data_IF_206261241475
#
_entry.id   IF_206261241475
#
_cell.length_a   1.000
_cell.length_b   1.000
_cell.length_c   1.000
_cell.angle_alpha   90.00
_cell.angle_beta   90.00
_cell.angle_gamma   90.00
#
_symmetry.space_group_name_H-M   'P 1'
#
loop_
_entity.id
_entity.type
_entity.pdbx_description
1 polymer ?
#
# COMPACT_ATOMS: atom_id res chain seq x y z
N UNK A 1 31.27 5.77 -7.62
CA UNK A 1 30.62 4.64 -7.18
C UNK A 1 29.32 4.97 -7.17
N UNK A 2 28.63 4.32 -6.71
CA UNK A 2 27.14 4.32 -6.42
C UNK A 2 26.86 2.64 -5.40
N UNK A 3 26.58 3.43 -4.48
CA UNK A 3 25.65 2.66 -3.14
C UNK A 3 24.24 3.13 -3.15
N UNK A 4 23.30 1.97 -3.60
CA UNK A 4 21.91 2.32 -3.51
C UNK A 4 21.53 0.92 -2.52
N UNK A 5 20.70 1.94 -1.16
CA UNK A 5 20.23 1.28 -0.15
C UNK A 5 18.18 1.51 -0.28
N UNK A 6 17.58 0.38 -0.54
CA UNK A 6 16.24 0.97 -1.05
C UNK A 6 15.44 0.01 0.21
N UNK A 7 14.07 0.70 0.78
CA UNK A 7 13.54 -0.46 1.83
C UNK A 7 11.89 0.49 1.52
N UNK A 8 11.28 -0.22 1.41
CA UNK A 8 9.88 -0.10 1.07
C UNK A 8 8.60 -1.39 2.07
N UNK A 9 7.73 -0.15 2.55
CA UNK A 9 6.44 -1.07 2.88
C UNK A 9 5.58 -1.44 2.24
N UNK A 10 5.31 -2.78 2.15
CA UNK A 10 4.16 -3.27 1.75
C UNK A 10 2.73 -2.30 1.37
N UNK A 11 2.35 -1.82 0.16
CA UNK A 11 1.09 -1.42 -0.28
C UNK A 11 -0.18 -1.92 0.78
N UNK A 12 -1.23 -1.36 0.48
CA UNK A 12 -2.40 -1.72 1.01
C UNK A 12 -3.23 -2.14 0.54
N UNK A 13 -4.37 -3.45 0.87
CA UNK A 13 -5.12 -4.09 -0.03
C UNK A 13 -6.38 -2.93 -0.14
N UNK A 14 -6.84 -3.27 -1.74
CA UNK A 14 -7.55 -2.85 -1.97
C UNK A 14 -8.82 -3.23 -1.15
N UNK A 15 -10.22 -2.37 -1.03
CA UNK A 15 -11.79 -2.61 -0.70
C UNK A 15 -12.28 -3.09 -1.82
N UNK A 16 -12.86 -4.19 -1.64
CA UNK A 16 -13.40 -4.91 -1.93
C UNK A 16 -14.83 -4.68 -2.79
N UNK A 17 -15.58 -4.61 -4.01
CA UNK A 17 -16.68 -3.61 -4.30
C UNK A 17 -18.06 -4.87 -3.58
N UNK A 18 -19.34 -3.81 -3.38
CA UNK A 18 -20.09 -3.95 -2.70
C UNK A 18 -20.90 -4.95 -3.83
N UNK A 19 -21.83 -6.30 -3.15
CA UNK A 19 -22.42 -6.80 -4.00
C UNK A 19 -23.74 -6.05 -3.99
N UNK A 20 -23.93 -6.08 -5.26
CA UNK A 20 -25.33 -5.75 -5.69
C UNK A 20 -26.58 -6.48 -5.71
N UNK A 21 -27.83 -5.67 -5.14
CA UNK A 21 -28.72 -6.74 -4.70
C UNK A 21 -29.81 -7.85 -5.66
N UNK A 22 -29.90 -8.19 -5.28
CA UNK A 22 -30.95 -9.09 -6.01
C UNK A 22 -32.36 -8.62 -5.83
N UNK A 23 -32.72 -9.02 -7.51
CA UNK A 23 -34.37 -8.39 -7.65
C UNK A 23 -35.11 -8.99 -6.37
N UNK A 24 -35.96 -7.84 -5.96
CA UNK A 24 -37.58 -8.38 -4.97
C UNK A 24 -38.41 -9.26 -5.42
N UNK A 25 -38.93 -9.84 -5.68
CA UNK A 25 -40.09 -10.41 -6.50
C UNK A 25 -41.05 -9.99 -6.03
N UNK A 26 -42.42 -9.93 -6.72
CA UNK A 26 -43.70 -9.25 -5.92
C UNK A 26 -43.99 -8.64 -5.50
N UNK A 27 -44.33 -7.08 -5.50
CA UNK A 27 -44.73 -6.05 -5.07
C UNK A 27 -44.13 -4.99 -3.77
N UNK A 28 -43.04 -5.48 -3.58
CA UNK A 28 -41.72 -4.73 -2.54
C UNK A 28 -41.06 -3.62 -3.24
N UNK A 29 -40.59 -2.92 -2.69
CA UNK A 29 -39.72 -2.23 -3.01
C UNK A 29 -37.89 -3.48 -3.23
N UNK A 30 -37.14 -2.19 -4.46
CA UNK A 30 -36.07 -3.20 -4.02
C UNK A 30 -35.09 -3.34 -2.81
N UNK A 31 -34.31 -3.94 -2.76
CA UNK A 31 -33.09 -3.76 -2.13
C UNK A 31 -31.87 -3.29 -2.12
N UNK A 32 -31.07 -2.58 -1.30
CA UNK A 32 -30.13 -1.93 -1.24
C UNK A 32 -29.22 -3.06 -1.51
N UNK A 33 -28.11 -2.69 -2.65
CA UNK A 33 -27.02 -3.52 -2.95
C UNK A 33 -25.83 -3.44 -1.19
N UNK A 34 -25.13 -3.87 -1.08
CA UNK A 34 -24.25 -4.00 -0.37
C UNK A 34 -22.85 -3.07 -0.36
N UNK A 35 -22.67 -2.31 0.90
CA UNK A 35 -21.26 -1.70 0.80
C UNK A 35 -19.83 -2.21 0.53
N UNK A 36 -18.85 -1.41 -0.22
CA UNK A 36 -17.66 -2.02 -0.57
C UNK A 36 -17.28 -2.07 0.98
N UNK A 37 -15.82 -3.51 0.97
CA UNK A 37 -15.27 -2.91 1.95
C UNK A 37 -14.05 -1.99 2.30
N UNK A 38 -13.52 -2.21 3.34
CA UNK A 38 -12.67 -0.41 3.48
C UNK A 38 -11.41 -1.49 2.61
N UNK A 39 -10.41 -0.48 2.40
CA UNK A 39 -9.23 -0.59 1.98
C UNK A 39 -8.27 -0.62 3.10
N UNK A 40 -6.92 -1.10 3.23
CA UNK A 40 -6.08 -1.04 3.75
C UNK A 40 -4.99 0.34 3.61
N UNK A 41 -4.75 0.81 4.68
CA UNK A 41 -3.53 1.66 4.67
C UNK A 41 -1.75 0.59 4.23
N UNK A 42 -0.87 1.23 3.56
CA UNK A 42 -0.06 0.74 3.04
C UNK A 42 0.75 1.38 4.28
N UNK A 43 2.02 0.01 4.60
CA UNK A 43 2.87 0.20 5.85
C UNK A 43 3.85 0.89 6.20
N UNK A 44 4.52 1.11 6.88
CA UNK A 44 5.38 2.00 6.89
C UNK A 44 6.58 1.57 6.50
N UNK A 45 7.38 2.16 5.65
CA UNK A 45 9.07 1.75 4.54
C UNK A 45 10.06 0.89 5.24
N UNK A 46 9.92 0.87 7.13
CA UNK A 46 11.55 0.49 7.52
C UNK A 46 12.41 1.66 7.31
N UNK A 47 13.45 1.53 8.09
CA UNK A 47 14.25 2.10 8.51
C UNK A 47 15.67 1.74 7.61
N UNK A 48 16.81 3.29 7.72
CA UNK A 48 18.23 2.54 7.20
C UNK A 48 18.57 3.63 8.36
N UNK A 49 19.76 2.80 8.71
CA UNK A 49 20.86 3.74 9.96
C UNK A 49 21.60 3.33 9.06
N UNK A 50 22.66 4.44 8.62
CA UNK A 50 23.98 4.14 8.18
C UNK A 50 25.13 4.86 9.13
N UNK A 51 25.99 4.44 9.22
CA UNK A 51 27.40 5.23 10.07
C UNK A 51 28.69 5.20 8.36
N UNK A 52 29.00 6.79 9.02
CA UNK A 52 30.27 6.64 7.97
C UNK A 52 31.37 7.48 8.90
N UNK A 53 32.42 6.81 8.73
CA UNK A 53 33.86 6.91 9.59
C UNK A 53 35.06 7.40 8.33
N UNK A 54 35.44 7.88 8.18
CA UNK A 54 37.24 8.16 7.20
C UNK A 54 38.23 7.43 7.78
N UNK A 55 38.54 6.51 7.09
CA UNK A 55 39.38 5.48 7.65
C UNK A 55 41.47 5.73 7.93
N UNK A 56 41.32 6.50 6.72
CA UNK A 56 42.89 7.49 6.78
C UNK A 56 43.00 8.38 5.86
N UNK A 57 43.80 8.70 5.15
CA UNK A 57 44.30 9.98 4.44
C UNK A 57 45.86 9.62 3.86
N UNK A 58 46.04 8.57 4.25
CA UNK A 58 48.15 7.87 3.72
C UNK A 58 47.66 7.52 1.95
N UNK A 59 46.82 7.55 1.28
CA UNK A 59 46.59 6.85 -0.27
C UNK A 59 45.44 7.17 -0.88
N UNK A 60 44.90 8.33 -0.43
CA UNK A 60 43.78 8.75 -0.39
C UNK A 60 42.47 8.17 -0.01
N UNK A 61 41.17 9.42 0.40
CA UNK A 61 40.51 9.64 1.23
C UNK A 61 39.68 7.99 1.60
N UNK A 62 39.68 7.16 2.33
CA UNK A 62 39.03 5.91 2.57
C UNK A 62 37.84 6.27 3.47
N UNK A 63 36.58 6.32 2.87
CA UNK A 63 35.27 6.03 3.97
C UNK A 63 34.64 4.51 4.01
N UNK A 64 34.80 3.94 5.33
CA UNK A 64 34.00 3.02 6.22
C UNK A 64 32.30 3.56 6.05
N UNK A 65 31.65 2.19 5.30
CA UNK A 65 29.92 2.93 5.15
C UNK A 65 29.92 1.29 6.00
N UNK A 66 29.11 1.42 7.58
CA UNK A 66 28.18 0.42 8.00
C UNK A 66 27.01 1.10 8.28
N UNK A 67 25.94 -0.29 8.95
CA UNK A 67 24.87 0.01 9.41
C UNK A 67 24.05 -1.03 9.52
N UNK A 68 22.65 -0.75 9.18
CA UNK A 68 21.67 -1.82 9.07
C UNK A 68 20.51 -0.97 8.22
N UNK A 69 20.13 -1.79 7.70
CA UNK A 69 18.29 -1.96 7.17
C UNK A 69 17.09 -2.70 7.67
N UNK A 70 16.17 -2.48 7.57
CA UNK A 70 15.31 -2.77 8.10
C UNK A 70 13.82 -2.98 7.60
N UNK A 71 13.49 -3.95 6.80
CA UNK A 71 11.91 -3.68 6.01
C UNK A 71 11.40 -4.25 7.01
N UNK A 72 9.70 -3.33 7.01
CA UNK A 72 9.00 -3.79 7.56
C UNK A 72 8.35 -5.05 7.27
N UNK A 73 7.99 -6.26 8.75
CA UNK A 73 7.88 -7.61 8.71
C UNK A 73 9.56 -8.60 8.00
N UNK A 74 10.36 -7.76 8.17
CA UNK A 74 11.72 -8.90 7.87
C UNK A 74 12.44 -8.38 8.68
N UNK A 75 13.50 -9.29 9.46
CA UNK A 75 14.93 -9.20 9.97
C UNK A 75 15.70 -8.08 9.40
N UNK A 76 16.34 -7.35 10.48
CA UNK A 76 17.47 -6.63 10.36
C UNK A 76 18.24 -6.98 9.64
N UNK A 77 18.68 -6.54 8.35
CA UNK A 77 20.22 -6.62 7.65
C UNK A 77 20.91 -5.76 8.28
N UNK A 78 22.21 -6.45 8.00
CA UNK A 78 23.66 -5.56 8.15
C UNK A 78 24.49 -5.26 6.93
N UNK A 79 24.76 -4.00 6.90
CA UNK A 79 25.80 -3.95 5.93
C UNK A 79 27.52 -3.41 6.77
N UNK A 80 28.57 -3.39 6.06
CA UNK A 80 29.93 -3.16 6.01
C UNK A 80 30.50 -3.01 5.06
N UNK A 81 31.34 -1.56 4.46
CA UNK A 81 31.78 -1.64 3.14
C UNK A 81 32.62 -0.81 3.14
N UNK A 82 33.80 -0.75 3.15
CA UNK A 82 35.27 0.41 2.36
C UNK A 82 35.10 0.81 1.20
N UNK A 83 35.07 2.29 0.80
CA UNK A 83 35.12 2.59 -0.34
C UNK A 83 36.40 3.47 -0.36
N UNK A 84 36.73 3.47 -1.93
CA UNK A 84 38.21 4.85 -1.68
C UNK A 84 37.04 5.83 -2.42
N UNK A 85 37.47 7.02 -1.65
CA UNK A 85 36.42 8.29 -1.95
C UNK A 85 36.98 8.58 -3.26
N UNK A 86 36.27 8.41 -4.54
CA UNK A 86 36.67 9.06 -5.68
C UNK A 86 36.14 10.70 -6.01
N UNK A 87 36.23 11.06 -6.53
CA UNK A 87 35.59 12.85 -7.09
C UNK A 87 34.07 12.53 -7.50
N UNK A 88 33.63 11.59 -7.48
CA UNK A 88 32.23 11.10 -7.87
C UNK A 88 31.57 10.09 -7.49
N UNK A 89 31.14 9.91 -5.91
CA UNK A 89 30.52 8.71 -4.97
C UNK A 89 29.44 9.81 -4.91
N UNK A 90 28.30 8.84 -4.85
CA UNK A 90 26.84 8.92 -4.59
C UNK A 90 26.28 8.02 -3.85
N UNK A 91 25.41 8.56 -2.35
CA UNK A 91 24.94 7.42 -1.92
C UNK A 91 23.51 7.94 -2.17
N UNK A 92 22.39 7.09 -2.36
CA UNK A 92 21.12 6.62 -2.46
C UNK A 92 20.87 6.17 -1.25
N UNK A 93 19.92 6.49 -0.23
CA UNK A 93 19.16 6.20 0.80
C UNK A 93 17.82 6.31 0.18
N UNK A 94 16.77 5.47 0.06
CA UNK A 94 15.72 5.58 0.05
C UNK A 94 14.78 4.24 0.85
N UNK A 95 13.72 5.06 1.80
CA UNK A 95 12.77 5.00 2.46
C UNK A 95 11.68 5.24 2.20
N UNK A 96 10.45 4.61 1.41
CA UNK A 96 9.09 4.65 0.97
C UNK A 96 8.17 3.93 1.89
N UNK A 97 7.27 4.62 2.18
CA UNK A 97 5.66 3.80 2.71
C UNK A 97 5.43 3.32 1.93
N UNK A 98 4.33 2.04 1.70
CA UNK A 98 3.74 1.79 1.21
C UNK A 98 2.36 2.60 0.82
N UNK A 99 1.88 2.69 -0.48
CA UNK A 99 0.79 2.82 -1.07
C UNK A 99 -0.11 2.84 -0.14
N UNK A 100 -1.27 3.19 0.04
CA UNK A 100 -2.69 2.78 0.72
C UNK A 100 -3.21 1.87 -0.42
N UNK A 101 -4.19 1.11 0.03
CA UNK A 101 -5.36 0.39 -1.30
C UNK A 101 -6.58 1.29 -1.46
N UNK A 102 -7.16 1.26 -2.57
CA UNK A 102 -8.10 1.73 -3.25
C UNK A 102 -9.41 1.51 -2.84
N UNK A 103 -10.53 2.67 -2.30
CA UNK A 103 -11.81 2.45 -2.06
C UNK A 103 -12.52 1.35 -3.46
N UNK A 104 -13.16 0.57 -2.81
CA UNK A 104 -14.28 -0.43 -3.16
C UNK A 104 -15.38 0.59 -4.20
N UNK A 105 -15.84 0.19 -5.23
CA UNK A 105 -17.25 0.57 -5.17
C UNK A 105 -18.35 0.12 -4.76
N UNK A 106 -19.55 0.89 -4.29
CA UNK A 106 -20.47 0.35 -3.63
C UNK A 106 -21.44 -0.33 -4.87
N UNK A 107 -22.43 -1.69 -3.90
CA UNK A 107 -23.34 -2.17 -4.68
C UNK A 107 -24.37 -1.38 -5.62
N UNK A 108 -24.94 -2.02 -6.22
CA UNK A 108 -26.46 -1.19 -6.87
C UNK A 108 -27.52 -1.64 -5.86
N UNK A 109 -28.45 -0.79 -5.88
CA UNK A 109 -29.63 -1.32 -5.31
C UNK A 109 -30.20 -1.96 -6.16
N UNK A 110 -31.22 -2.74 -6.22
CA UNK A 110 -32.03 -3.56 -6.79
C UNK A 110 -33.32 -2.98 -7.16
N UNK A 111 -34.01 -3.19 -8.08
CA UNK A 111 -35.16 -2.42 -8.11
C UNK A 111 -36.54 -3.19 -7.95
N UNK A 112 -37.03 -1.80 -7.61
CA UNK A 112 -38.20 -2.00 -6.99
C UNK A 112 -39.69 -2.90 -7.83
N UNK A 113 -40.07 -4.01 -7.40
CA UNK A 113 -41.54 -4.47 -8.60
C UNK A 113 -42.50 -3.23 -9.10
N UNK A 114 -43.24 -3.82 -9.85
CA UNK A 114 -43.81 -3.58 -10.52
C UNK A 114 -45.64 -3.27 -9.34
N UNK A 115 -46.57 -2.17 -9.54
CA UNK A 115 -47.51 -2.48 -9.12
C UNK A 115 -48.75 -3.33 -9.26
N UNK A 116 -49.33 -3.40 -8.61
CA UNK A 116 -50.61 -4.65 -8.85
C UNK A 116 -52.17 -3.98 -9.67
N UNK A 117 -52.67 -4.41 -10.56
CA UNK A 117 -53.99 -4.17 -10.82
C UNK A 117 -55.00 -3.65 -9.98
N UNK A 118 -55.23 -2.92 -9.96
CA UNK A 118 -56.53 -2.86 -8.99
C UNK A 118 -57.60 -3.56 -8.98
N UNK A 119 -58.07 -4.04 -8.26
CA UNK A 119 -59.38 -5.11 -8.31
C UNK A 119 -60.95 -4.07 -8.34
N UNK A 120 -61.47 -4.60 -9.49
CA UNK A 120 -62.80 -4.21 -10.51
C UNK A 120 -63.80 -3.23 -8.89
N UNK A 121 -64.00 -2.36 -9.25
CA UNK A 121 -65.41 -1.95 -8.33
C UNK A 121 -66.34 -2.46 -7.45
N UNK A 122 -66.88 -3.24 -8.73
CA UNK A 122 -68.31 -3.56 -8.55
C UNK A 122 -68.53 -5.12 -8.11
N UNK A 123 -67.25 -5.77 -7.34
CA UNK A 123 -67.45 -7.18 -7.12
C UNK A 123 -67.86 -7.26 -5.27
#
# INVERSE_FOLDING_TARGET
MTLILSVSGPDGDNGRDGRSAAFSGGGKNGRNGENATNPTAGTDGGEIDLTLVERDDVNGALAEISGYFQRPGYQVDNFEQTYICATDDLFILEARGGNGGNGGNGGNGGDGSPGKDGKNATS
#
